data_IF_502741317569
#
_entry.id   IF_502741317569
#
_cell.length_a   1.000
_cell.length_b   1.000
_cell.length_c   1.000
_cell.angle_alpha   90.00
_cell.angle_beta   90.00
_cell.angle_gamma   90.00
#
_symmetry.space_group_name_H-M   'P 1'
#
loop_
_entity.id
_entity.type
_entity.pdbx_description
1 polymer ?
#
# COMPACT_ATOMS: atom_id res chain seq x y z
N UNK A 1 2.72 2.89 3.63
CA UNK A 1 2.00 1.79 2.91
C UNK A 1 0.53 2.70 2.61
N UNK A 2 0.53 2.21 0.94
CA UNK A 2 -0.77 2.92 0.09
C UNK A 2 -2.16 2.54 0.61
N UNK A 3 -1.87 0.81 1.27
CA UNK A 3 -3.23 0.20 1.64
C UNK A 3 -3.78 0.14 2.96
N UNK A 4 -2.78 0.94 3.59
CA UNK A 4 -3.23 1.02 5.37
C UNK A 4 -3.18 2.25 6.04
N UNK A 5 -2.90 3.09 4.78
CA UNK A 5 -2.75 4.74 5.47
C UNK A 5 -1.60 4.81 6.56
N UNK A 6 -0.55 3.79 6.64
CA UNK A 6 0.86 3.80 7.27
C UNK A 6 1.74 4.33 6.67
N UNK A 7 2.22 5.10 5.41
CA UNK A 7 3.09 5.64 4.69
C UNK A 7 4.64 6.01 5.43
N UNK A 8 5.33 5.41 4.88
CA UNK A 8 6.77 5.20 5.54
C UNK A 8 7.64 6.30 5.93
N UNK A 9 8.18 6.65 7.28
CA UNK A 9 8.56 7.80 7.16
C UNK A 9 9.76 8.47 5.90
N UNK A 10 9.48 9.81 6.05
CA UNK A 10 10.20 10.66 5.19
C UNK A 10 11.88 10.26 4.82
N UNK A 11 12.63 9.98 4.12
CA UNK A 11 13.65 9.72 3.70
C UNK A 11 14.81 10.75 4.52
N UNK A 12 15.59 10.30 5.15
CA UNK A 12 16.67 11.05 6.10
C UNK A 12 17.08 12.36 5.00
N UNK A 13 17.44 13.62 5.40
CA UNK A 13 17.54 14.68 4.48
C UNK A 13 19.25 14.52 3.86
N UNK A 14 20.07 13.67 5.11
CA UNK A 14 21.37 13.92 4.32
C UNK A 14 21.77 12.90 3.96
N UNK A 15 21.05 12.03 3.04
CA UNK A 15 21.64 10.60 2.97
C UNK A 15 21.61 10.51 1.21
N UNK A 16 22.36 10.87 0.68
CA UNK A 16 22.96 10.75 -0.60
C UNK A 16 22.42 9.62 -1.33
N UNK A 17 21.70 9.38 -2.58
CA UNK A 17 21.09 8.34 -3.37
C UNK A 17 22.40 7.33 -3.74
N UNK A 18 21.95 6.13 -2.88
CA UNK A 18 22.87 5.23 -3.04
C UNK A 18 22.50 4.32 -4.05
N UNK A 19 23.10 4.57 -5.30
CA UNK A 19 22.50 3.97 -6.40
C UNK A 19 22.67 2.00 -5.99
N UNK A 20 21.88 1.06 -6.05
CA UNK A 20 22.00 -0.07 -5.95
C UNK A 20 23.03 -0.65 -6.56
N UNK A 21 24.03 -1.19 -6.35
CA UNK A 21 25.23 -2.05 -7.68
C UNK A 21 24.08 -3.04 -8.15
N UNK A 22 23.32 -3.34 -9.40
CA UNK A 22 22.26 -4.24 -9.49
C UNK A 22 23.35 -4.89 -10.43
N UNK A 23 24.53 -5.59 -10.22
CA UNK A 23 25.28 -6.24 -10.84
C UNK A 23 25.03 -7.70 -10.57
N UNK A 24 24.98 -8.67 -11.34
CA UNK A 24 24.27 -10.31 -10.84
C UNK A 24 23.18 -10.57 -10.20
N UNK A 25 22.25 -9.65 -10.70
CA UNK A 25 21.17 -9.35 -9.85
C UNK A 25 19.96 -9.89 -11.22
N UNK A 26 19.03 -11.09 -10.91
CA UNK A 26 18.43 -11.72 -11.73
C UNK A 26 16.87 -11.29 -11.63
N UNK A 27 16.64 -11.14 -10.57
CA UNK A 27 14.97 -10.89 -10.24
C UNK A 27 15.15 -9.61 -9.19
N UNK A 28 13.56 -9.32 -9.23
CA UNK A 28 13.36 -7.77 -8.11
C UNK A 28 13.43 -8.15 -6.28
N UNK A 29 13.30 -9.50 -5.63
CA UNK A 29 13.70 -9.76 -5.03
C UNK A 29 14.94 -9.66 -4.75
N UNK A 30 15.65 -10.75 -5.40
CA UNK A 30 17.55 -10.19 -5.06
C UNK A 30 17.93 -8.80 -5.34
N UNK A 31 17.27 -7.70 -6.08
CA UNK A 31 17.50 -6.30 -5.96
C UNK A 31 17.65 -6.07 -4.52
N UNK A 32 16.27 -6.36 -3.55
CA UNK A 32 15.62 -5.98 -2.66
C UNK A 32 16.04 -6.09 -1.34
N UNK A 33 16.77 -7.51 -1.53
CA UNK A 33 17.77 -8.37 -0.93
C UNK A 33 19.13 -7.66 -0.64
N UNK A 34 19.47 -6.98 -1.56
CA UNK A 34 21.02 -6.29 -2.05
C UNK A 34 20.66 -5.20 -1.19
N UNK A 35 19.52 -4.31 -1.93
CA UNK A 35 19.26 -3.08 -1.08
C UNK A 35 19.46 -3.00 -0.05
N UNK A 36 18.47 -3.86 0.70
CA UNK A 36 18.33 -4.61 2.55
C UNK A 36 19.51 -4.25 3.59
N UNK A 37 20.78 -5.10 2.36
CA UNK A 37 21.90 -4.98 3.19
C UNK A 37 22.51 -3.89 3.92
N UNK A 38 22.05 -2.58 3.86
CA UNK A 38 22.26 -1.36 4.01
C UNK A 38 21.11 -0.83 4.85
N UNK A 39 21.75 -1.35 6.63
CA UNK A 39 21.13 -1.14 7.92
C UNK A 39 19.90 -0.37 7.42
N UNK A 40 20.27 1.17 7.01
CA UNK A 40 19.97 2.57 6.74
C UNK A 40 19.03 2.45 5.64
N UNK A 41 19.50 2.05 4.46
CA UNK A 41 17.76 1.09 4.03
C UNK A 41 17.02 0.34 4.46
N UNK A 42 16.85 -0.65 5.49
CA UNK A 42 16.27 -2.32 5.64
C UNK A 42 15.40 -1.06 6.91
N UNK A 43 15.55 -0.09 7.22
CA UNK A 43 15.00 0.38 8.18
C UNK A 43 13.48 0.67 8.15
N UNK A 44 13.52 1.00 6.64
CA UNK A 44 12.17 1.77 5.52
C UNK A 44 11.93 0.36 4.80
N UNK A 45 12.33 -0.65 4.05
CA UNK A 45 12.33 -1.82 3.32
C UNK A 45 11.83 -2.87 4.02
N UNK A 46 11.92 -3.12 5.22
CA UNK A 46 11.39 -3.92 5.80
C UNK A 46 10.02 -3.82 6.36
N UNK A 47 9.28 -2.72 5.81
CA UNK A 47 7.83 -2.44 6.06
C UNK A 47 6.66 -2.57 4.83
N UNK A 48 8.00 -1.87 3.55
CA UNK A 48 7.32 -1.42 2.17
C UNK A 48 7.47 -2.75 1.50
N UNK A 49 8.39 -3.53 1.24
CA UNK A 49 8.97 -4.46 0.13
C UNK A 49 8.33 -5.99 0.62
N UNK A 50 7.47 -5.96 1.34
CA UNK A 50 7.03 -7.30 1.49
C UNK A 50 5.42 -7.06 0.64
N UNK A 51 4.70 -6.37 0.83
CA UNK A 51 3.56 -6.31 -0.03
C UNK A 51 4.25 -5.53 -1.56
N UNK A 52 4.89 -4.92 -1.89
CA UNK A 52 4.97 -5.30 -2.89
C UNK A 52 5.76 -6.65 -3.83
N UNK A 53 6.64 -7.47 -3.20
CA UNK A 53 7.07 -8.95 -3.58
C UNK A 53 5.98 -9.43 -3.53
N UNK A 54 4.51 -9.28 -3.06
CA UNK A 54 3.82 -10.30 -2.99
C UNK A 54 2.73 -10.04 -4.18
N UNK A 55 2.84 -8.41 -4.68
CA UNK A 55 2.53 -7.74 -6.11
C UNK A 55 2.91 -8.58 -7.63
N UNK A 56 4.71 -9.26 -6.86
CA UNK A 56 5.61 -9.46 -8.30
C UNK A 56 5.19 -10.07 -9.63
N UNK A 57 3.52 -10.53 -9.03
CA UNK A 57 3.44 -11.73 -10.53
C UNK A 57 2.42 -11.20 -11.30
N UNK A 58 2.24 -9.41 -11.16
CA UNK A 58 1.79 -8.42 -11.65
C UNK A 58 2.97 -7.71 -12.61
N UNK A 59 2.97 -7.97 -13.91
CA UNK A 59 3.82 -7.13 -14.25
C UNK A 59 2.96 -5.33 -14.49
N UNK A 60 3.86 -4.47 -15.45
CA UNK A 60 3.99 -3.31 -15.28
C UNK A 60 2.27 -2.86 -15.86
N UNK A 61 2.04 -3.46 -16.65
CA UNK A 61 0.30 -3.66 -17.45
C UNK A 61 -0.63 -3.66 -16.68
N UNK A 62 -0.06 -4.96 -15.21
CA UNK A 62 -1.12 -5.45 -14.78
C UNK A 62 -1.25 -7.32 -15.52
N UNK A 63 -0.66 -7.86 -16.23
CA UNK A 63 -0.52 -9.17 -16.83
C UNK A 63 -0.28 -9.91 -15.77
N UNK A 64 -0.98 -11.18 -15.44
CA UNK A 64 -0.17 -12.17 -14.42
C UNK A 64 1.05 -13.01 -14.83
N UNK A 65 2.02 -13.52 -14.49
CA UNK A 65 2.99 -14.04 -14.71
C UNK A 65 3.48 -14.70 -13.65
N UNK A 66 4.54 -16.07 -13.60
CA UNK A 66 4.86 -16.71 -12.85
C UNK A 66 6.27 -16.89 -12.64
N UNK A 67 6.79 -16.38 -13.67
CA UNK A 67 8.21 -16.50 -14.06
C UNK A 67 8.55 -14.64 -14.68
N UNK A 68 9.79 -14.86 -14.47
CA UNK A 68 10.77 -13.48 -15.13
C UNK A 68 10.87 -14.34 -16.74
N UNK A 69 11.55 -13.32 -17.74
CA UNK A 69 11.45 -13.74 -19.31
C UNK A 69 12.90 -15.03 -18.98
N UNK A 70 13.86 -15.42 -18.46
CA UNK A 70 14.25 -16.49 -17.84
C UNK A 70 14.08 -17.71 -17.89
N UNK A 71 13.01 -18.19 -17.53
CA UNK A 71 11.97 -19.30 -16.82
C UNK A 71 12.34 -18.96 -15.15
N UNK A 72 12.82 -17.83 -14.56
CA UNK A 72 13.41 -17.90 -12.94
C UNK A 72 11.88 -17.57 -12.58
N UNK A 73 11.04 -18.69 -11.75
CA UNK A 73 10.04 -18.56 -10.98
C UNK A 73 10.12 -17.14 -10.12
N UNK A 74 8.81 -16.66 -9.83
CA UNK A 74 8.75 -15.43 -9.18
C UNK A 74 8.63 -15.91 -8.27
N UNK A 75 9.52 -15.51 -6.82
CA UNK A 75 9.12 -15.66 -5.27
C UNK A 75 8.68 -14.31 -4.96
N UNK A 76 7.11 -14.20 -5.03
CA UNK A 76 6.02 -13.41 -3.93
C UNK A 76 5.53 -13.74 -2.56
N UNK A 77 6.72 -14.27 -2.28
CA UNK A 77 6.63 -14.44 -0.22
C UNK A 77 7.06 -13.12 0.08
N UNK A 78 6.85 -12.78 1.50
CA UNK A 78 7.39 -11.96 2.02
C UNK A 78 6.51 -11.85 3.77
N UNK A 79 7.59 -11.06 4.68
CA UNK A 79 6.92 -11.09 6.09
C UNK A 79 6.63 -10.05 6.50
N UNK A 80 5.92 -9.61 6.83
CA UNK A 80 5.13 -7.91 7.25
C UNK A 80 5.75 -7.69 9.11
N UNK A 81 5.83 -6.51 9.17
CA UNK A 81 5.97 -5.77 10.01
C UNK A 81 5.47 -6.52 11.37
N UNK A 82 4.39 -6.77 11.39
CA UNK A 82 3.65 -7.51 12.71
C UNK A 82 3.86 -9.24 12.59
N UNK A 83 5.09 -9.34 12.04
CA UNK A 83 5.58 -10.95 11.54
C UNK A 83 4.83 -11.52 10.71
N UNK A 84 3.38 -11.22 10.07
CA UNK A 84 2.83 -11.96 9.38
C UNK A 84 3.26 -12.57 8.38
N UNK A 85 3.30 -14.00 7.84
CA UNK A 85 3.27 -13.84 6.14
C UNK A 85 2.74 -13.80 5.28
N UNK A 86 2.95 -13.24 4.08
CA UNK A 86 2.18 -13.50 2.72
C UNK A 86 2.39 -14.59 2.14
N UNK A 87 2.43 -14.91 0.82
CA UNK A 87 2.56 -15.34 -0.11
C UNK A 87 1.54 -14.83 -1.84
N UNK A 88 1.84 -14.08 -2.08
CA UNK A 88 0.88 -13.13 -3.54
C UNK A 88 -0.04 -12.27 -2.97
N UNK A 89 -1.13 -12.16 -4.12
CA UNK A 89 -1.83 -10.86 -3.75
C UNK A 89 -3.25 -11.73 -2.98
N UNK A 90 -3.67 -13.10 -2.66
CA UNK A 90 -4.32 -13.38 -1.77
C UNK A 90 -4.39 -13.35 -0.56
N UNK A 91 -2.99 -13.38 -0.10
CA UNK A 91 -2.37 -12.74 1.44
C UNK A 91 -3.01 -11.67 1.20
N UNK A 92 -2.82 -10.67 0.78
CA UNK A 92 -2.74 -9.20 0.91
C UNK A 92 -4.11 -9.28 0.76
N UNK A 93 -5.04 -9.77 0.42
CA UNK A 93 -6.50 -9.83 0.86
C UNK A 93 -6.96 -10.09 1.60
N UNK A 94 -6.52 -11.35 2.37
CA UNK A 94 -6.97 -11.80 3.51
C UNK A 94 -6.07 -10.96 4.91
N UNK A 95 -5.24 -10.13 4.51
CA UNK A 95 -4.48 -9.01 5.67
C UNK A 95 -5.27 -7.56 5.67
N UNK A 96 -5.60 -7.67 4.60
CA UNK A 96 -6.27 -6.26 4.66
C UNK A 96 -7.94 -6.56 5.49
N UNK A 97 -8.59 -7.73 5.13
CA UNK A 97 -9.77 -7.86 5.62
C UNK A 97 -9.20 -8.12 6.98
N UNK A 98 -8.62 -8.62 7.85
CA UNK A 98 -8.26 -7.99 9.25
C UNK A 98 -8.02 -7.10 9.66
N UNK A 99 -8.06 -5.91 8.97
CA UNK A 99 -7.85 -4.73 9.11
C UNK A 99 -8.81 -3.71 8.74
N UNK A 100 -10.15 -4.08 8.78
CA UNK A 100 -11.30 -3.15 7.61
C UNK A 100 -11.78 -1.71 8.26
N UNK A 101 -11.48 -1.47 9.49
CA UNK A 101 -11.67 -0.39 10.10
C UNK A 101 -10.20 0.90 9.00
N UNK A 102 -8.72 -0.09 9.34
CA UNK A 102 -7.97 0.95 9.03
C UNK A 102 -7.83 0.93 7.21
N UNK A 103 -8.23 0.08 6.72
CA UNK A 103 -8.38 0.25 5.27
C UNK A 103 -9.75 0.65 5.00
N UNK A 104 -10.86 0.68 5.69
CA UNK A 104 -11.77 1.94 4.99
C UNK A 104 -11.33 3.36 5.45
N UNK A 105 -10.91 3.71 6.37
CA UNK A 105 -10.49 4.94 6.91
C UNK A 105 -9.46 5.69 5.70
N UNK A 106 -7.82 4.32 5.23
CA UNK A 106 -7.19 5.02 4.29
C UNK A 106 -8.00 5.20 2.93
N UNK A 107 -9.01 4.07 2.78
CA UNK A 107 -9.65 4.30 0.95
C UNK A 107 -10.73 5.71 1.62
N UNK A 108 -11.37 5.98 2.33
CA UNK A 108 -11.98 7.32 2.49
C UNK A 108 -10.82 8.40 2.23
N UNK A 109 -10.04 8.55 3.07
CA UNK A 109 -9.01 9.40 2.52
C UNK A 109 -8.47 9.61 1.28
N UNK A 110 -8.53 8.54 0.58
CA UNK A 110 -7.92 8.93 -1.14
C UNK A 110 -8.95 9.00 -1.49
N UNK A 111 -10.33 9.03 -1.31
CA UNK A 111 -11.22 9.21 -2.10
C UNK A 111 -11.68 10.56 -2.16
N UNK A 112 -12.03 11.09 -0.87
CA UNK A 112 -11.56 11.97 -0.65
C UNK A 112 -10.84 13.45 -1.80
N UNK A 113 -9.47 12.65 -1.51
CA UNK A 113 -8.52 13.39 -2.37
C UNK A 113 -9.15 13.61 -3.60
N UNK A 114 -9.32 12.48 -4.06
CA UNK A 114 -9.94 12.54 -5.73
C UNK A 114 -11.02 13.02 -5.81
N UNK A 115 -12.07 13.32 -4.67
CA UNK A 115 -13.53 13.97 -5.14
C UNK A 115 -12.94 15.46 -4.47
N UNK A 116 -12.58 15.90 -3.93
CA UNK A 116 -12.21 17.22 -3.68
C UNK A 116 -11.23 17.74 -4.45
N UNK A 117 -10.22 17.00 -5.20
CA UNK A 117 -9.48 17.62 -6.15
C UNK A 117 -8.27 18.54 -5.39
N UNK A 118 -7.97 17.92 -4.20
CA UNK A 118 -7.06 19.15 -3.52
C UNK A 118 -6.59 17.93 -2.44
N UNK A 119 -6.09 18.56 -1.45
CA UNK A 119 -5.42 17.39 -0.21
C UNK A 119 -6.28 18.03 0.93
N UNK A 120 -6.07 16.87 1.96
CA UNK A 120 -7.26 17.06 3.08
C UNK A 120 -6.42 17.93 3.85
N UNK A 121 -7.00 18.54 4.44
CA UNK A 121 -6.86 19.62 5.67
C UNK A 121 -7.27 19.29 6.95
N UNK A 122 -6.94 19.73 8.38
CA UNK A 122 -7.69 19.71 9.40
C UNK A 122 -9.27 19.64 9.35
N UNK A 123 -10.32 20.31 8.75
CA UNK A 123 -11.35 20.32 8.49
C UNK A 123 -12.41 19.34 8.08
N UNK A 124 -11.03 18.53 7.06
CA UNK A 124 -11.90 16.92 6.47
C UNK A 124 -12.16 15.84 7.56
N UNK A 125 -11.44 16.08 8.78
CA UNK A 125 -10.96 15.12 9.88
C UNK A 125 -12.52 14.85 9.74
N UNK A 126 -13.10 15.30 10.33
CA UNK A 126 -14.66 15.04 11.07
C UNK A 126 -16.07 13.91 10.35
N UNK A 127 -15.65 14.36 8.47
CA UNK A 127 -16.06 13.99 7.71
C UNK A 127 -15.42 12.49 7.44
N UNK A 128 -13.83 12.89 7.07
CA UNK A 128 -13.59 11.16 7.43
C UNK A 128 -13.58 10.17 8.71
N UNK A 129 -14.20 10.95 9.70
CA UNK A 129 -14.18 10.15 10.94
C UNK A 129 -16.02 9.40 10.88
N UNK A 130 -16.27 10.49 10.31
CA UNK A 130 -18.09 9.73 10.16
C UNK A 130 -18.49 9.08 9.24
N UNK A 131 -17.91 9.29 7.84
CA UNK A 131 -17.90 8.22 6.65
C UNK A 131 -16.83 7.03 7.16
N UNK A 132 -16.20 6.98 7.86
CA UNK A 132 -15.54 5.56 8.18
C UNK A 132 -16.23 4.84 8.99
N UNK A 133 -16.67 5.59 10.06
CA UNK A 133 -18.00 4.89 10.64
C UNK A 133 -19.34 4.19 10.50
N UNK A 134 -19.99 5.25 9.33
CA UNK A 134 -20.59 4.67 8.61
C UNK A 134 -20.61 3.58 7.74
N UNK A 135 -19.39 2.94 7.62
CA UNK A 135 -19.24 1.89 7.19
C UNK A 135 -19.13 0.76 7.72
N UNK A 136 -20.31 -0.03 7.68
CA UNK A 136 -20.21 -0.87 9.17
C UNK A 136 -19.78 -2.89 8.30
N UNK A 137 -18.95 -3.27 9.19
CA UNK A 137 -17.64 -4.30 8.63
C UNK A 137 -18.03 -5.22 7.62
N UNK A 138 -19.38 -5.71 7.69
CA UNK A 138 -20.05 -6.63 6.56
C UNK A 138 -21.05 -6.30 5.34
N UNK A 139 -20.76 -4.91 5.39
CA UNK A 139 -21.15 -4.31 4.48
C UNK A 139 -20.40 -3.53 3.40
N UNK A 140 -18.99 -3.21 3.44
CA UNK A 140 -17.84 -2.59 2.91
C UNK A 140 -18.62 -2.71 1.52
N UNK A 141 -18.72 -1.16 0.55
CA UNK A 141 -19.39 -1.48 -0.34
C UNK A 141 -18.98 0.01 -1.27
N UNK A 142 -18.08 -0.20 -2.22
CA UNK A 142 -17.78 0.81 -2.69
C UNK A 142 -18.18 2.04 -2.86
N UNK A 143 -19.30 1.42 -3.48
CA UNK A 143 -21.07 1.86 -4.07
C UNK A 143 -20.87 2.99 -2.68
N UNK A 144 -21.56 2.38 -1.35
CA UNK A 144 -22.03 3.20 -0.40
C UNK A 144 -20.72 4.26 0.29
N UNK A 145 -19.41 4.02 0.49
CA UNK A 145 -18.32 4.92 0.43
C UNK A 145 -18.56 5.88 -0.62
N UNK A 146 -18.65 5.77 -1.96
CA UNK A 146 -19.16 6.78 -2.75
C UNK A 146 -20.37 7.63 -2.54
N UNK A 147 -21.70 7.21 -1.89
CA UNK A 147 -22.44 8.06 -1.75
C UNK A 147 -22.19 8.62 -0.45
N UNK A 148 -21.76 8.38 0.71
CA UNK A 148 -21.00 8.86 1.87
C UNK A 148 -20.48 10.42 1.59
N UNK A 149 -19.32 9.82 0.58
CA UNK A 149 -18.47 10.98 0.35
C UNK A 149 -19.65 12.24 -0.44
N UNK A 150 -20.39 11.95 -1.49
CA UNK A 150 -20.86 12.68 -2.17
C UNK A 150 -22.07 13.06 -1.45
N UNK A 151 -22.38 12.85 -0.18
CA UNK A 151 -23.20 13.45 0.67
C UNK A 151 -22.36 14.26 2.31
N UNK A 152 -21.17 14.16 1.43
CA UNK A 152 -20.73 15.00 2.85
C UNK A 152 -20.10 16.40 2.61
N UNK A 153 -20.22 17.16 3.84
CA UNK A 153 -20.20 18.42 4.10
C UNK A 153 -18.68 18.87 2.72
N UNK A 154 -18.14 18.31 3.54
CA UNK A 154 -16.49 18.83 2.25
C UNK A 154 -16.97 18.72 1.18
N UNK A 155 -17.50 17.79 0.35
CA UNK A 155 -18.03 17.78 -0.92
C UNK A 155 -18.86 18.49 -1.04
N UNK A 156 -19.90 19.11 -0.92
CA UNK A 156 -21.06 19.68 -1.13
C UNK A 156 -20.78 21.04 -0.46
N UNK A 157 -19.51 22.05 0.23
CA UNK A 157 -19.11 23.19 0.23
C UNK A 157 -18.06 23.43 -0.86
N UNK A 158 -17.56 22.71 -2.10
CA UNK A 158 -16.41 23.14 -2.61
C UNK A 158 -16.49 23.85 -3.23
#
# INVERSE_FOLDING_TARGET
NNLLGTPPSPPPPDVEPIEPDTRGVTSIRQLMDKHRQNPACNTCHRKIDPLGLALENFDHVGVWRDRYSKSLPIDATGQLPDGSDIAGVDDIKHYLMDRPAQFTRCLTEKMLVYALGRELSFVDRDDIDRISQAMPPQQYGLRELIQQIVASEAFQTK
#
